data_IF_934303412003
#
_entry.id   IF_934303412003
#
_cell.length_a   1.000
_cell.length_b   1.000
_cell.length_c   1.000
_cell.angle_alpha   90.00
_cell.angle_beta   90.00
_cell.angle_gamma   90.00
#
_symmetry.space_group_name_H-M   'P 1'
#
loop_
_entity.id
_entity.type
_entity.pdbx_description
1 polymer ?
#
# COMPACT_ATOMS: atom_id res chain seq x y z
N UNK A 1 13.67 12.09 9.40
CA UNK A 1 13.99 12.40 8.22
C UNK A 1 12.60 13.27 7.71
N UNK A 2 13.06 14.38 6.93
CA UNK A 2 11.77 15.35 6.34
C UNK A 2 11.26 14.06 5.32
N UNK A 3 10.02 14.79 4.91
CA UNK A 3 9.44 13.85 3.78
C UNK A 3 10.80 14.18 2.16
N UNK A 4 11.00 13.33 1.98
CA UNK A 4 11.61 13.62 0.21
C UNK A 4 11.07 14.59 -0.70
N UNK A 5 11.79 15.43 -1.20
CA UNK A 5 11.45 16.38 -2.16
C UNK A 5 11.69 16.41 -3.17
N UNK A 6 12.69 15.65 -3.34
CA UNK A 6 13.63 15.50 -4.94
C UNK A 6 13.43 13.74 -4.93
N UNK A 7 13.05 13.65 -6.80
CA UNK A 7 12.92 12.16 -6.67
C UNK A 7 14.43 11.31 -6.76
N UNK A 8 14.97 10.65 -5.67
CA UNK A 8 16.09 10.10 -5.56
C UNK A 8 15.67 8.73 -5.22
N UNK A 9 15.67 7.26 -6.08
CA UNK A 9 15.78 6.40 -5.82
C UNK A 9 16.16 5.31 -4.65
N UNK A 10 17.36 5.81 -4.46
CA UNK A 10 18.33 5.89 -3.20
C UNK A 10 17.66 6.03 -1.84
N UNK A 11 17.68 7.24 -1.80
CA UNK A 11 16.85 8.45 -0.79
C UNK A 11 15.57 8.32 -0.33
N UNK A 12 14.80 7.40 -1.48
CA UNK A 12 13.26 6.67 -1.08
C UNK A 12 13.35 5.35 -0.29
N UNK A 13 14.50 4.75 -1.08
CA UNK A 13 14.53 3.27 0.09
C UNK A 13 14.81 3.12 1.16
N UNK A 14 16.07 4.25 1.17
CA UNK A 14 16.44 4.77 2.82
C UNK A 14 15.44 5.31 3.85
N UNK A 15 15.06 6.54 3.10
CA UNK A 15 13.52 6.98 4.12
C UNK A 15 12.45 5.68 4.47
N UNK A 16 11.88 4.97 3.52
CA UNK A 16 10.86 3.92 3.65
C UNK A 16 11.28 3.12 4.96
N UNK A 17 12.77 2.04 4.34
CA UNK A 17 13.05 1.50 5.21
C UNK A 17 12.83 2.22 7.20
N UNK A 18 13.77 3.18 7.11
CA UNK A 18 13.89 3.73 8.45
C UNK A 18 12.48 4.13 9.21
N UNK A 19 11.51 4.47 8.20
CA UNK A 19 10.29 4.85 9.09
C UNK A 19 8.85 3.86 8.93
N UNK A 20 9.36 2.79 8.61
CA UNK A 20 8.27 1.62 8.93
C UNK A 20 8.81 0.48 9.48
N UNK A 21 10.12 0.49 9.58
CA UNK A 21 11.31 -0.43 10.61
C UNK A 21 10.88 0.44 11.71
N UNK A 22 10.32 1.64 12.20
CA UNK A 22 10.23 2.33 13.43
C UNK A 22 8.84 2.03 13.68
N UNK A 23 7.81 2.15 13.02
CA UNK A 23 6.38 1.86 13.18
C UNK A 23 6.64 0.25 13.41
N UNK A 24 7.05 -0.68 12.72
CA UNK A 24 6.87 -1.88 12.97
C UNK A 24 7.47 -2.48 14.64
N UNK A 25 8.27 -1.82 15.24
CA UNK A 25 9.57 -2.28 16.12
C UNK A 25 9.41 -3.68 16.40
N UNK A 26 9.47 -4.10 17.73
CA UNK A 26 9.87 -5.53 17.58
C UNK A 26 8.53 -6.55 16.51
N UNK A 27 7.39 -6.42 15.96
CA UNK A 27 6.06 -6.81 15.39
C UNK A 27 6.75 -7.72 14.11
N UNK A 28 6.05 -8.59 14.09
CA UNK A 28 6.51 -9.17 12.23
C UNK A 28 5.62 -8.48 11.39
N UNK A 29 6.17 -8.05 10.71
CA UNK A 29 5.01 -7.43 9.63
C UNK A 29 5.25 -8.41 8.56
N UNK A 30 3.67 -8.05 8.01
CA UNK A 30 2.96 -8.98 7.38
C UNK A 30 2.11 -8.91 6.09
N UNK A 31 2.16 -7.30 5.83
CA UNK A 31 1.57 -6.55 4.48
C UNK A 31 1.79 -5.05 5.18
N UNK A 32 1.75 -4.26 4.38
CA UNK A 32 1.71 -2.77 3.99
C UNK A 32 0.88 -2.28 2.70
N UNK A 33 -0.33 -1.32 3.71
CA UNK A 33 -1.17 -0.87 3.30
C UNK A 33 -0.92 1.22 3.14
N UNK A 34 -1.36 1.39 2.02
CA UNK A 34 -1.24 2.96 1.86
C UNK A 34 -2.38 3.63 1.11
N UNK A 35 -2.40 4.56 2.35
CA UNK A 35 -3.55 5.79 1.81
C UNK A 35 -2.77 6.85 0.97
N UNK A 36 -2.93 7.48 -0.72
CA UNK A 36 -2.12 8.46 -0.62
C UNK A 36 -3.34 9.44 -1.45
N UNK A 37 -2.71 10.90 -0.85
CA UNK A 37 -3.33 11.60 -1.73
C UNK A 37 -3.30 12.40 -2.91
N UNK A 38 -4.30 11.89 -3.78
CA UNK A 38 -4.63 12.57 -5.18
C UNK A 38 -5.00 11.17 -6.18
N UNK A 39 -4.84 11.29 -7.35
CA UNK A 39 -5.35 9.81 -8.36
C UNK A 39 -4.43 8.87 -8.01
N UNK A 40 -5.16 7.48 -7.70
CA UNK A 40 -4.06 6.39 -7.65
C UNK A 40 -4.28 5.93 -9.21
N UNK A 41 -3.37 5.73 -10.03
CA UNK A 41 -3.68 5.02 -11.56
C UNK A 41 -4.18 3.55 -11.06
N UNK A 42 -4.09 2.96 -12.08
CA UNK A 42 -4.36 1.63 -12.52
C UNK A 42 -3.20 0.80 -12.45
N UNK A 43 -2.15 1.46 -12.67
CA UNK A 43 -0.63 0.87 -12.32
C UNK A 43 -0.46 1.34 -10.43
N UNK A 44 -1.42 1.63 -9.49
CA UNK A 44 -0.99 1.94 -8.98
C UNK A 44 0.14 2.68 -8.35
N UNK A 45 0.38 3.97 -8.98
CA UNK A 45 1.14 4.37 -9.02
C UNK A 45 0.20 6.21 -8.47
N UNK A 46 1.14 7.03 -7.73
CA UNK A 46 0.24 8.47 -7.34
C UNK A 46 0.47 9.61 -8.27
N UNK A 47 -0.67 10.30 -8.53
CA UNK A 47 -1.07 11.40 -9.70
C UNK A 47 -0.77 12.58 -8.66
N UNK A 48 0.14 12.72 -8.28
CA UNK A 48 -0.21 14.13 -7.17
C UNK A 48 0.99 14.91 -7.14
N UNK A 49 2.11 15.56 -8.60
CA UNK A 49 3.38 16.39 -8.62
C UNK A 49 3.02 17.44 -7.86
N UNK A 50 1.95 18.34 -7.32
CA UNK A 50 1.97 19.61 -6.67
C UNK A 50 1.87 19.37 -5.09
N UNK A 51 1.58 18.11 -4.39
CA UNK A 51 1.94 18.11 -3.05
C UNK A 51 2.74 16.79 -2.70
N UNK A 52 2.80 15.65 -3.71
CA UNK A 52 3.75 14.61 -3.92
C UNK A 52 4.57 14.42 -4.45
N UNK A 53 5.20 14.85 -5.17
CA UNK A 53 6.23 15.45 -6.58
C UNK A 53 7.34 14.75 -6.34
N UNK A 54 8.03 13.69 -5.44
CA UNK A 54 8.84 12.91 -5.29
C UNK A 54 8.45 11.57 -4.99
N UNK A 55 6.96 11.19 -4.98
CA UNK A 55 6.76 9.89 -5.16
C UNK A 55 5.44 10.04 -5.90
N UNK A 56 5.31 11.01 -6.92
CA UNK A 56 4.59 11.12 -8.31
C UNK A 56 4.88 9.80 -9.15
N UNK A 57 4.52 9.20 -9.67
CA UNK A 57 5.31 8.08 -11.16
C UNK A 57 5.58 7.18 -10.65
N UNK A 58 5.59 6.56 -8.98
CA UNK A 58 6.56 5.81 -8.81
C UNK A 58 5.65 4.36 -8.07
N UNK A 59 5.55 3.24 -8.79
CA UNK A 59 5.26 2.18 -8.30
C UNK A 59 5.49 1.62 -7.09
N UNK A 60 4.91 2.38 -6.23
CA UNK A 60 5.15 2.46 -5.21
C UNK A 60 4.94 0.71 -4.11
N UNK A 61 3.97 0.29 -4.53
CA UNK A 61 4.03 -0.78 -3.67
C UNK A 61 4.63 -2.03 -4.25
N UNK A 62 5.49 -1.79 -5.43
CA UNK A 62 5.69 -2.84 -5.91
C UNK A 62 7.70 -2.61 -5.44
N UNK A 63 7.99 -1.21 -4.71
CA UNK A 63 9.29 -0.89 -4.38
C UNK A 63 9.38 -1.10 -2.81
N UNK A 64 7.94 -1.13 -1.83
CA UNK A 64 7.66 -1.63 -0.75
C UNK A 64 7.70 -3.10 -0.80
N UNK A 65 6.81 -3.59 -1.50
CA UNK A 65 6.56 -4.98 -1.25
C UNK A 65 7.86 -5.52 -1.60
N UNK A 66 8.78 -5.28 -2.55
CA UNK A 66 10.18 -5.79 -2.39
C UNK A 66 11.14 -5.65 -1.53
N UNK A 67 11.24 -4.53 -1.19
CA UNK A 67 12.17 -4.13 -0.20
C UNK A 67 11.81 -4.66 1.45
N UNK A 68 10.49 -4.86 1.42
CA UNK A 68 10.05 -5.70 3.18
C UNK A 68 9.71 -7.23 2.83
N UNK A 69 9.78 -7.51 1.70
CA UNK A 69 8.75 -9.06 1.06
C UNK A 69 8.23 -9.56 1.40
N UNK A 70 6.54 -8.36 1.59
CA UNK A 70 5.12 -8.27 1.73
C UNK A 70 4.48 -7.96 0.88
N UNK A 71 3.27 -8.60 0.96
CA UNK A 71 2.23 -7.76 0.20
C UNK A 71 2.15 -6.34 0.27
N UNK A 72 1.79 -5.42 -1.06
CA UNK A 72 1.66 -4.07 -0.18
C UNK A 72 0.89 -3.83 -1.33
N UNK A 73 -0.16 -2.72 -0.66
CA UNK A 73 -1.35 -2.43 -1.82
C UNK A 73 -1.75 -0.44 -1.47
N UNK A 74 -2.11 0.08 -2.63
CA UNK A 74 -2.16 1.69 -2.64
C UNK A 74 -3.57 1.14 -3.35
N UNK A 75 -4.10 2.56 -2.39
CA UNK A 75 -5.43 3.30 -2.89
C UNK A 75 -5.25 4.99 -2.44
N UNK A 76 -6.55 5.62 -3.09
CA UNK A 76 -6.59 7.23 -2.37
C UNK A 76 -6.84 7.31 -1.21
N UNK A 77 -6.32 8.18 -0.90
CA UNK A 77 -6.88 8.72 0.90
C UNK A 77 -8.16 8.90 1.36
N UNK A 78 -9.25 8.86 0.42
CA UNK A 78 -10.69 9.26 0.43
C UNK A 78 -11.23 7.43 0.89
N UNK A 79 -11.09 7.15 -0.25
CA UNK A 79 -11.36 5.33 -0.31
C UNK A 79 -10.97 4.78 1.02
N UNK A 80 -9.51 5.17 1.29
CA UNK A 80 -8.75 4.23 2.43
C UNK A 80 -9.65 5.16 4.03
N UNK A 81 -9.76 6.28 3.82
CA UNK A 81 -10.25 6.51 4.91
C UNK A 81 -12.20 5.78 5.00
N UNK A 82 -12.82 5.62 4.17
CA UNK A 82 -14.06 5.66 4.02
C UNK A 82 -14.14 3.97 4.40
N UNK A 83 -13.15 3.14 3.88
CA UNK A 83 -12.93 1.79 4.18
C UNK A 83 -12.57 1.75 6.11
N UNK A 84 -11.65 2.83 6.43
CA UNK A 84 -11.65 2.74 7.50
C UNK A 84 -12.69 2.94 8.69
N UNK A 85 -13.73 4.04 8.32
CA UNK A 85 -14.72 4.18 9.07
C UNK A 85 -15.80 3.44 8.74
N UNK A 86 -15.92 2.73 7.99
CA UNK A 86 -17.18 1.32 7.72
C UNK A 86 -16.60 -0.05 8.42
N UNK A 87 -15.51 -0.34 8.71
CA UNK A 87 -14.77 -1.35 9.24
C UNK A 87 -14.28 -1.04 10.56
N UNK A 88 -14.26 0.35 11.11
CA UNK A 88 -13.47 0.20 12.72
C UNK A 88 -13.93 1.64 13.09
N UNK A 89 -15.00 2.84 12.30
CA UNK A 89 -15.78 3.55 12.77
C UNK A 89 -17.73 3.17 12.95
N UNK A 90 -18.09 4.32 13.43
CA UNK A 90 -19.66 3.80 13.55
C UNK A 90 -20.29 4.25 11.85
N UNK A 91 -19.87 4.17 10.92
CA UNK A 91 -20.12 3.97 9.55
C UNK A 91 -21.08 2.38 9.33
N UNK A 92 -22.12 1.97 9.03
CA UNK A 92 -22.45 0.99 8.74
C UNK A 92 -21.61 0.63 7.18
N UNK A 93 -21.58 -0.78 7.12
CA UNK A 93 -20.69 -0.91 5.56
C UNK A 93 -21.06 -0.89 4.28
N UNK A 94 -22.37 -0.83 4.36
CA UNK A 94 -23.89 -0.77 3.13
C UNK A 94 -23.97 0.82 2.87
N UNK A 95 -23.45 1.84 3.55
CA UNK A 95 -23.31 3.09 2.53
C UNK A 95 -22.08 3.45 1.57
N UNK A 96 -20.84 2.67 1.34
CA UNK A 96 -19.86 2.39 0.87
C UNK A 96 -20.11 1.73 -0.31
N UNK A 97 -19.96 2.98 -1.84
CA UNK A 97 -20.12 2.49 -3.28
C UNK A 97 -19.26 0.90 -3.96
N UNK A 98 -19.56 0.44 -4.70
CA UNK A 98 -18.93 -0.15 -5.40
C UNK A 98 -17.36 -0.40 -5.27
N UNK A 99 -16.28 0.96 -5.27
CA UNK A 99 -15.10 0.67 -5.08
C UNK A 99 -14.38 0.30 -3.29
N UNK A 100 -14.92 -0.32 -2.36
CA UNK A 100 -14.77 -0.67 -0.82
C UNK A 100 -14.99 -2.17 -1.85
N UNK A 101 -15.31 -2.90 -2.19
CA UNK A 101 -15.80 -4.22 -2.33
C UNK A 101 -14.17 -4.96 -3.32
N UNK A 102 -13.52 -4.18 -3.75
CA UNK A 102 -12.34 -4.16 -4.66
C UNK A 102 -11.27 -4.28 -3.69
N UNK A 103 -11.54 -4.12 -2.57
CA UNK A 103 -10.42 -3.92 -1.30
C UNK A 103 -10.14 -5.60 -0.81
N UNK A 104 -11.04 -5.90 -0.58
CA UNK A 104 -11.38 -7.09 0.26
C UNK A 104 -10.78 -7.63 -0.89
N UNK A 105 -11.19 -8.03 -2.21
CA UNK A 105 -10.56 -8.62 -3.43
C UNK A 105 -9.45 -8.69 -3.59
N UNK A 106 -8.94 -7.59 -3.65
CA UNK A 106 -7.18 -6.87 -4.00
C UNK A 106 -6.43 -7.64 -2.55
N UNK A 107 -7.05 -7.70 -1.28
CA UNK A 107 -6.48 -8.24 -0.47
C UNK A 107 -6.20 -9.49 -0.30
N UNK A 108 -7.51 -10.24 -0.44
CA UNK A 108 -7.40 -11.69 -0.92
C UNK A 108 -6.63 -12.17 -1.44
N UNK A 109 -6.53 -11.34 -2.98
CA UNK A 109 -5.75 -12.43 -3.99
C UNK A 109 -4.19 -11.50 -3.87
N UNK A 110 -3.79 -10.52 -3.36
CA UNK A 110 -2.18 -10.11 -2.71
C UNK A 110 -1.72 -11.34 -1.71
N UNK A 111 -2.81 -11.28 -1.13
CA UNK A 111 -2.39 -12.23 0.02
C UNK A 111 -2.09 -13.50 -0.40
N UNK A 112 -2.94 -14.06 -1.72
CA UNK A 112 -3.20 -15.71 -2.18
C UNK A 112 -1.86 -15.88 -3.02
N UNK A 113 -1.33 -14.33 -3.81
CA UNK A 113 -0.09 -14.26 -4.91
C UNK A 113 0.86 -14.15 -3.91
N UNK A 114 1.36 -13.77 -2.52
CA UNK A 114 2.39 -14.00 -1.71
C UNK A 114 2.67 -15.33 -0.89
N UNK A 115 1.30 -16.42 -1.04
CA UNK A 115 1.37 -17.62 -0.45
C UNK A 115 2.81 -18.35 -0.95
N UNK A 116 3.81 -18.72 -0.40
CA UNK A 116 4.94 -19.60 -1.24
C UNK A 116 4.13 -20.43 -1.69
N UNK A 117 4.22 -20.62 -2.89
CA UNK A 117 3.96 -21.88 -3.61
C UNK A 117 3.66 -23.20 -2.82
N UNK A 118 3.11 -23.63 -2.98
CA UNK A 118 2.68 -25.46 -2.90
C UNK A 118 3.49 -25.90 -4.28
N UNK A 119 5.15 -26.53 -3.77
CA UNK A 119 4.95 -26.94 -5.00
C UNK A 119 4.40 -28.26 -5.31
N UNK A 120 3.98 -28.40 -6.53
CA UNK A 120 2.74 -30.11 -6.55
C UNK A 120 3.62 -30.71 -7.10
N UNK A 121 3.79 -32.19 -5.34
CA UNK A 121 4.66 -32.91 -5.85
C UNK A 121 3.99 -33.56 -6.82
N UNK A 122 4.65 -33.50 -8.26
CA UNK A 122 4.65 -34.55 -9.43
C UNK A 122 5.77 -35.40 -8.83
N UNK A 123 5.03 -36.44 -8.81
CA UNK A 123 5.58 -38.08 -8.44
C UNK A 123 5.87 -38.56 -9.80
#
# INVERSE_FOLDING_TARGET
>A
MPTPRQRDPSGHTAFFKEHIAGVVGQHRLVAIGIGASGPVDVGSSIRNPKTLGALSDIHLPHLLGHLFGVPCLIDNDAVTAAFGEAKYGAAPFHRLDGHTRHWSRRLLSARLAAAPGRRRAAS
#
